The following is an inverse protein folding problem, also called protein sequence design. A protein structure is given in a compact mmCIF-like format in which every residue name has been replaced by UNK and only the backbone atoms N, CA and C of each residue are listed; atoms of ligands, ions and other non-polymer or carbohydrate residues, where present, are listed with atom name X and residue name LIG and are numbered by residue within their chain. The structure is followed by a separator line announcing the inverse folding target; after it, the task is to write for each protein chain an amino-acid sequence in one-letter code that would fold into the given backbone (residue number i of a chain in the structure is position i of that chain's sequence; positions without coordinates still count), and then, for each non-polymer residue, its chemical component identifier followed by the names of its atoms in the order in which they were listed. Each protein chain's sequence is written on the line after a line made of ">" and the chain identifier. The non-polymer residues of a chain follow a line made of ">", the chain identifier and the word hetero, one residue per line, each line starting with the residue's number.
data_IF_962981848832
#
_entry.id   IF_962981848832
#
_cell.length_a   1.000
_cell.length_b   1.000
_cell.length_c   1.000
_cell.angle_alpha   90.00
_cell.angle_beta   90.00
_cell.angle_gamma   90.00
#
_symmetry.space_group_name_H-M   'P 1'
#
loop_
_entity.id
_entity.type
_entity.pdbx_description
1 polymer ?
#
# COMPACT_ATOMS: atom_id res chain seq x y z
N UNK A 1 23.07 16.72 17.72
CA UNK A 1 22.00 16.96 16.33
C UNK A 1 21.31 16.07 15.70
N UNK A 2 22.33 14.86 15.40
CA UNK A 2 22.02 13.90 14.41
C UNK A 2 21.02 12.99 15.02
N UNK A 3 20.92 12.73 16.10
CA UNK A 3 20.32 11.52 16.81
C UNK A 3 18.85 11.57 16.35
N UNK A 4 18.18 12.87 16.88
CA UNK A 4 16.98 13.30 16.99
C UNK A 4 16.10 13.04 15.62
N UNK A 5 17.29 13.67 14.36
CA UNK A 5 16.47 13.67 13.49
C UNK A 5 16.14 12.87 12.62
N UNK A 6 17.18 11.27 12.75
CA UNK A 6 17.30 9.73 12.25
C UNK A 6 15.88 9.25 13.07
N UNK A 7 15.70 9.60 14.53
CA UNK A 7 15.09 8.91 15.14
C UNK A 7 13.02 9.13 14.92
N UNK A 8 13.28 10.55 14.42
CA UNK A 8 11.87 10.83 13.79
C UNK A 8 11.46 10.57 12.52
N UNK A 9 12.68 10.80 11.93
CA UNK A 9 12.50 10.19 10.43
C UNK A 9 12.02 8.50 10.14
N UNK A 10 12.67 7.75 11.35
CA UNK A 10 12.30 6.42 11.44
C UNK A 10 10.91 6.06 11.92
N UNK A 11 10.40 7.00 12.54
CA UNK A 11 9.07 6.84 13.40
C UNK A 11 8.27 7.53 12.10
N UNK A 12 8.24 8.37 11.17
CA UNK A 12 7.47 9.19 10.28
C UNK A 12 7.17 7.74 8.92
N UNK A 13 8.79 7.09 8.76
CA UNK A 13 8.67 5.63 7.95
C UNK A 13 8.18 4.19 8.35
N UNK A 14 8.29 4.16 9.96
CA UNK A 14 7.37 3.47 10.11
C UNK A 14 6.10 3.62 10.12
N UNK A 15 5.38 4.68 10.34
CA UNK A 15 4.12 5.01 10.10
C UNK A 15 3.99 4.68 9.20
N UNK A 16 4.45 5.12 7.80
CA UNK A 16 4.32 5.17 6.24
C UNK A 16 3.88 3.25 5.95
N UNK A 17 5.16 2.38 6.31
CA UNK A 17 5.12 1.03 6.51
C UNK A 17 3.56 0.51 6.73
N UNK A 18 3.44 0.52 7.89
CA UNK A 18 2.18 0.44 8.74
C UNK A 18 1.04 0.89 8.09
N UNK A 19 0.68 2.15 8.24
CA UNK A 19 -0.41 2.66 6.70
C UNK A 19 -0.27 1.98 6.02
N UNK A 20 0.76 1.49 5.25
CA UNK A 20 0.72 0.65 3.67
C UNK A 20 0.29 -0.70 4.08
N UNK A 21 0.90 -1.19 4.63
CA UNK A 21 -0.01 -2.82 5.25
C UNK A 21 -1.22 -2.72 5.42
N UNK A 22 -1.70 -1.79 6.60
CA UNK A 22 -3.39 -1.33 6.73
C UNK A 22 -4.25 -1.37 5.62
N UNK A 23 -4.27 -0.30 4.47
CA UNK A 23 -4.32 -0.26 3.60
C UNK A 23 -4.45 -1.22 2.47
N UNK A 24 -3.38 -2.37 2.45
CA UNK A 24 -3.36 -3.38 1.83
C UNK A 24 -3.82 -4.11 2.05
N UNK A 25 -4.26 -4.72 3.56
CA UNK A 25 -5.25 -5.66 4.22
C UNK A 25 -6.45 -5.29 3.68
N UNK A 26 -6.59 -3.90 4.03
CA UNK A 26 -8.32 -3.65 4.08
C UNK A 26 -8.34 -3.90 2.60
N UNK A 27 -7.57 -3.58 1.51
CA UNK A 27 -8.12 -3.89 0.42
C UNK A 27 -8.06 -5.50 0.13
N UNK A 28 -7.40 -6.16 0.30
CA UNK A 28 -7.60 -8.04 -0.08
C UNK A 28 -8.82 -8.36 0.41
N UNK A 29 -9.11 -7.93 1.99
CA UNK A 29 -10.13 -8.16 2.36
C UNK A 29 -11.89 -7.78 2.01
N UNK A 30 -11.95 -6.59 1.34
CA UNK A 30 -12.60 -5.85 0.30
C UNK A 30 -12.68 -6.61 -0.76
N UNK A 31 -11.95 -7.17 -1.55
CA UNK A 31 -11.79 -7.79 -2.61
C UNK A 31 -12.32 -9.29 -2.53
N UNK A 32 -11.65 -9.99 -1.08
CA UNK A 32 -12.28 -11.20 -0.62
C UNK A 32 -13.75 -11.32 -0.41
N UNK A 33 -14.60 -9.94 0.35
CA UNK A 33 -16.04 -10.56 0.18
C UNK A 33 -16.66 -10.08 -0.89
N UNK A 34 -15.98 -10.19 -2.17
CA UNK A 34 -16.36 -10.00 -3.95
C UNK A 34 -16.55 -11.32 -4.17
N UNK A 35 -15.33 -12.44 -3.76
CA UNK A 35 -15.33 -13.77 -4.46
C UNK A 35 -16.30 -14.82 -4.30
N UNK A 36 -16.99 -14.07 -3.08
CA UNK A 36 -18.28 -15.17 -2.68
C UNK A 36 -19.53 -14.49 -3.21
N UNK A 37 -19.71 -13.16 -4.01
CA UNK A 37 -21.18 -12.72 -4.53
C UNK A 37 -21.11 -12.16 -5.96
N UNK A 38 -21.51 -13.10 -6.76
CA UNK A 38 -21.95 -12.95 -8.25
C UNK A 38 -21.92 -14.35 -8.55
N UNK A 39 -22.49 -15.49 -8.21
CA UNK A 39 -22.54 -16.65 -9.47
C UNK A 39 -23.56 -15.88 -10.58
N UNK A 40 -23.27 -15.03 -11.21
CA UNK A 40 -23.52 -15.26 -13.07
C UNK A 40 -23.59 -16.35 -13.66
N UNK A 41 -24.21 -17.41 -13.60
CA UNK A 41 -24.51 -18.91 -14.18
C UNK A 41 -23.35 -19.45 -14.52
N UNK A 42 -22.45 -19.61 -13.10
CA UNK A 42 -21.35 -20.81 -13.71
C UNK A 42 -19.66 -19.75 -13.75
N UNK A 43 -19.98 -18.85 -14.37
CA UNK A 43 -18.83 -17.79 -14.15
C UNK A 43 -18.31 -17.06 -12.81
N UNK A 44 -17.35 -17.23 -12.08
CA UNK A 44 -17.21 -16.81 -11.01
C UNK A 44 -16.47 -15.43 -10.85
N UNK A 45 -17.71 -14.43 -11.59
CA UNK A 45 -17.37 -13.05 -12.22
C UNK A 45 -16.56 -12.29 -10.61
N UNK A 46 -16.99 -12.63 -9.66
CA UNK A 46 -16.19 -11.38 -8.34
C UNK A 46 -14.75 -11.91 -8.28
N UNK A 47 -14.84 -13.57 -8.17
CA UNK A 47 -13.01 -13.99 -8.43
C UNK A 47 -12.46 -13.56 -9.35
N UNK A 48 -13.04 -13.60 -10.69
CA UNK A 48 -11.85 -13.05 -11.99
C UNK A 48 -11.70 -11.35 -11.53
N UNK A 49 -13.14 -10.98 -11.44
CA UNK A 49 -12.59 -9.28 -11.12
C UNK A 49 -11.34 -8.84 -9.91
N UNK A 50 -12.01 -9.88 -8.85
CA UNK A 50 -10.67 -9.29 -7.71
C UNK A 50 -9.15 -10.02 -7.82
N UNK A 51 -8.81 -11.30 -8.97
CA UNK A 51 -7.59 -11.58 -9.58
C UNK A 51 -7.22 -10.57 -10.21
N UNK A 52 -7.69 -9.91 -11.31
CA UNK A 52 -7.52 -8.98 -12.08
C UNK A 52 -6.86 -7.71 -11.76
N UNK A 53 -7.87 -7.00 -10.47
CA UNK A 53 -7.50 -5.46 -10.86
C UNK A 53 -7.03 -5.51 -9.22
N UNK A 54 -7.20 -6.46 -7.93
CA UNK A 54 -6.22 -6.87 -6.40
C UNK A 54 -4.33 -6.79 -7.19
N UNK A 55 -4.38 -7.20 -7.76
CA UNK A 55 -3.06 -6.91 -8.37
C UNK A 55 -2.48 -5.38 -8.71
N UNK A 56 -2.86 -5.06 -9.60
CA UNK A 56 -2.62 -3.86 -9.90
C UNK A 56 -2.76 -2.16 -9.17
N UNK A 57 -4.04 -2.79 -8.24
CA UNK A 57 -4.13 -1.39 -6.84
C UNK A 57 -2.76 -1.91 -6.20
N UNK A 58 -2.20 -3.24 -5.42
CA UNK A 58 -1.22 -3.32 -4.56
C UNK A 58 0.12 -2.61 -5.63
N UNK A 59 0.57 -2.79 -6.67
CA UNK A 59 0.94 -1.81 -7.50
C UNK A 59 1.22 -0.48 -7.32
N UNK A 60 -0.17 -0.04 -7.68
CA UNK A 60 -0.39 1.52 -7.41
C UNK A 60 -0.15 2.03 -5.98
N UNK A 61 -0.13 0.77 -4.76
CA UNK A 61 0.32 1.47 -3.64
C UNK A 61 1.64 1.31 -3.05
N UNK A 62 1.97 0.21 -3.88
CA UNK A 62 3.52 0.18 -3.77
C UNK A 62 4.14 1.53 -3.94
N UNK A 63 3.78 2.10 -5.70
CA UNK A 63 4.74 3.43 -5.97
C UNK A 63 4.11 4.50 -5.01
N UNK A 64 3.06 4.32 -4.94
CA UNK A 64 2.17 5.33 -3.77
C UNK A 64 3.40 5.48 -2.12
N UNK A 65 3.91 4.46 -1.72
CA UNK A 65 4.87 4.78 -0.80
C UNK A 65 5.76 4.54 -1.02
N UNK A 66 6.29 4.57 -2.18
CA UNK A 66 7.97 4.74 -2.41
C UNK A 66 8.16 6.48 -2.61
N UNK A 67 7.22 6.79 -3.50
CA UNK A 67 6.57 8.71 -3.51
C UNK A 67 6.73 8.81 -2.09
N UNK A 68 5.57 8.63 -1.34
CA UNK A 68 5.96 9.17 -0.31
C UNK A 68 7.07 8.77 0.72
N UNK A 69 8.11 7.87 1.25
CA UNK A 69 9.01 7.79 1.23
C UNK A 69 9.81 8.83 0.84
N UNK A 70 10.15 8.97 -0.25
CA UNK A 70 11.24 9.93 -1.13
C UNK A 70 10.84 11.55 -0.45
N UNK A 71 9.30 11.98 -0.77
CA UNK A 71 9.68 12.58 0.38
C UNK A 71 9.65 12.80 1.90
N UNK A 72 9.94 11.84 2.44
CA UNK A 72 10.18 11.70 3.77
C UNK A 72 11.77 12.02 3.96
N UNK A 73 12.42 11.52 3.06
CA UNK A 73 14.06 11.30 2.95
C UNK A 73 14.27 12.20 2.47
N UNK A 74 13.75 12.98 1.49
CA UNK A 74 14.15 14.28 0.92
C UNK A 74 13.90 15.83 2.38
N UNK A 75 13.00 15.34 3.29
CA UNK A 75 12.93 16.22 4.24
C UNK A 75 14.22 16.22 4.93
N UNK A 76 14.75 15.13 5.16
CA UNK A 76 15.99 15.07 5.96
C UNK A 76 17.00 15.11 5.56
N UNK A 77 17.10 15.54 4.07
CA UNK A 77 18.59 15.94 3.54
C UNK A 77 19.29 14.60 2.82
N UNK A 78 18.75 13.40 2.98
CA UNK A 78 19.02 11.99 2.74
C UNK A 78 19.20 11.60 1.08
N UNK A 79 18.33 12.32 0.19
CA UNK A 79 18.14 12.40 -1.23
C UNK A 79 18.71 13.32 -1.74
N UNK A 80 19.88 12.59 -2.53
CA UNK A 80 20.50 13.05 -3.48
C UNK A 80 20.06 13.45 -4.86
N UNK A 81 19.89 14.85 -5.33
CA UNK A 81 18.98 14.68 -6.51
C UNK A 81 19.95 14.68 -8.01
#
# INVERSE_FOLDING_TARGET
>A
MTDTNYAQRWRETGILAAATVVVASIAILLFLSFTGSGEAEGYPTGFVLAATILPFLLVFLVFWAIRRQEKIDRRYGLFED
#
